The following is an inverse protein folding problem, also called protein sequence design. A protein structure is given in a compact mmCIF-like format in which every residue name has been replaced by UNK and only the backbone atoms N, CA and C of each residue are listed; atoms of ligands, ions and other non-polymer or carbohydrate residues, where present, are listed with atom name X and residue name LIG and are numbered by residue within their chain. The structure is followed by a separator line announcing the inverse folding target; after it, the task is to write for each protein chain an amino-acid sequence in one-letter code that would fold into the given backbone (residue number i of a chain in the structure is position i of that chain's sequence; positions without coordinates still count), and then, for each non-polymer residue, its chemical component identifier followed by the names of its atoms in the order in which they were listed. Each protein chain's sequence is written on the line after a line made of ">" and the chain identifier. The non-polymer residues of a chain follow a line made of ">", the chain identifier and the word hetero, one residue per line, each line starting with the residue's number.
data_IF_052781691118
#
_entry.id   IF_052781691118
#
_cell.length_a   1.000
_cell.length_b   1.000
_cell.length_c   1.000
_cell.angle_alpha   90.00
_cell.angle_beta   90.00
_cell.angle_gamma   90.00
#
_symmetry.space_group_name_H-M   'P 1'
#
loop_
_entity.id
_entity.type
_entity.pdbx_description
1 polymer ?
#
# COMPACT_ATOMS: atom_id res chain seq x y z
N UNK A 1 84.46 32.91 -28.03
CA UNK A 1 83.83 31.55 -28.43
C UNK A 1 82.24 32.57 -28.59
N UNK A 2 81.85 33.03 -29.56
CA UNK A 2 80.94 33.90 -29.97
C UNK A 2 79.37 32.68 -30.53
N UNK A 3 78.54 32.79 -29.63
CA UNK A 3 77.43 32.21 -30.14
C UNK A 3 76.80 32.82 -31.05
N UNK A 4 76.26 32.44 -32.04
CA UNK A 4 75.23 33.18 -33.20
C UNK A 4 73.90 33.71 -32.15
N UNK A 5 73.40 34.60 -32.27
CA UNK A 5 72.38 35.43 -31.89
C UNK A 5 71.14 34.85 -32.98
N UNK A 6 70.63 33.95 -32.78
CA UNK A 6 69.17 33.93 -32.50
C UNK A 6 67.97 34.83 -33.21
N UNK A 7 67.99 35.42 -33.76
CA UNK A 7 67.28 36.49 -33.92
C UNK A 7 65.84 36.08 -34.58
N UNK A 8 64.87 35.65 -33.43
CA UNK A 8 63.55 34.95 -33.47
C UNK A 8 62.45 36.41 -33.90
N UNK A 9 61.95 35.84 -35.48
CA UNK A 9 60.84 36.41 -36.24
C UNK A 9 59.71 36.65 -35.06
N UNK A 10 59.57 37.86 -34.50
CA UNK A 10 58.57 37.82 -33.66
C UNK A 10 57.13 37.84 -34.76
N UNK A 11 56.67 38.19 -35.93
CA UNK A 11 55.60 38.21 -36.64
C UNK A 11 55.78 36.41 -37.21
N UNK A 12 56.41 35.59 -37.53
CA UNK A 12 56.13 34.10 -37.68
C UNK A 12 55.97 33.59 -36.32
N UNK A 13 56.70 33.79 -34.82
CA UNK A 13 55.75 33.60 -33.86
C UNK A 13 54.79 34.17 -33.56
N UNK A 14 54.01 35.09 -33.50
CA UNK A 14 52.36 35.66 -33.78
C UNK A 14 52.13 34.94 -34.33
N UNK A 15 52.53 34.45 -35.79
CA UNK A 15 51.53 33.01 -36.85
C UNK A 15 51.00 32.09 -35.84
N UNK A 16 53.00 31.63 -35.72
CA UNK A 16 52.34 30.34 -35.02
C UNK A 16 51.41 29.78 -33.54
N UNK A 17 51.50 31.52 -32.83
CA UNK A 17 51.21 31.05 -31.78
C UNK A 17 49.08 31.51 -31.77
N UNK A 18 48.63 32.47 -32.50
CA UNK A 18 47.62 32.45 -33.26
C UNK A 18 46.93 31.25 -33.88
N UNK A 19 47.61 30.74 -34.83
CA UNK A 19 47.32 29.46 -35.54
C UNK A 19 47.04 28.18 -34.46
N UNK A 20 47.95 28.05 -33.04
CA UNK A 20 47.86 27.51 -32.42
C UNK A 20 46.53 27.46 -30.98
N UNK A 21 46.49 28.50 -30.93
CA UNK A 21 45.28 29.06 -30.48
C UNK A 21 44.03 28.45 -31.15
N UNK A 22 43.65 29.01 -32.44
CA UNK A 22 42.64 28.89 -33.61
C UNK A 22 42.14 26.89 -33.59
N UNK A 23 43.74 26.20 -33.46
CA UNK A 23 43.30 25.22 -33.47
C UNK A 23 42.04 24.42 -32.09
N UNK A 24 43.23 24.72 -30.84
CA UNK A 24 42.71 24.37 -29.75
C UNK A 24 41.20 24.64 -29.65
N UNK A 25 40.35 25.94 -30.05
CA UNK A 25 39.04 26.56 -30.06
C UNK A 25 38.73 25.67 -30.92
N UNK A 26 38.95 25.16 -31.81
CA UNK A 26 38.46 24.69 -32.92
C UNK A 26 37.89 23.01 -32.26
N UNK A 27 39.01 22.17 -31.61
CA UNK A 27 39.47 21.04 -31.45
C UNK A 27 38.10 21.04 -30.01
N UNK A 28 38.04 22.00 -29.27
CA UNK A 28 36.90 22.50 -27.71
C UNK A 28 35.62 22.37 -28.50
N UNK A 29 35.25 23.14 -29.42
CA UNK A 29 34.32 23.79 -30.55
C UNK A 29 33.61 22.02 -31.10
N UNK A 30 34.26 21.37 -31.18
CA UNK A 30 34.14 19.60 -31.87
C UNK A 30 33.61 18.79 -30.65
N UNK A 31 34.80 18.67 -29.61
CA UNK A 31 34.49 17.91 -28.19
C UNK A 31 33.12 18.37 -27.56
N UNK A 32 33.01 19.52 -27.44
CA UNK A 32 31.75 20.14 -26.64
C UNK A 32 30.22 19.81 -27.61
N UNK A 33 30.56 19.50 -29.18
CA UNK A 33 29.31 19.45 -29.69
C UNK A 33 28.94 17.67 -29.98
N UNK A 34 29.82 17.12 -28.95
CA UNK A 34 29.25 15.79 -29.22
C UNK A 34 27.94 15.85 -28.14
N UNK A 35 26.53 15.28 -28.97
CA UNK A 35 25.25 14.92 -28.23
C UNK A 35 25.58 14.51 -27.11
N UNK A 36 25.54 14.80 -26.06
CA UNK A 36 25.36 13.45 -24.37
C UNK A 36 24.45 12.50 -24.88
N UNK A 37 25.54 11.15 -24.95
CA UNK A 37 24.58 10.01 -25.40
C UNK A 37 23.59 9.95 -23.70
N UNK A 38 22.57 9.62 -24.03
CA UNK A 38 21.78 9.12 -22.80
C UNK A 38 22.29 7.99 -22.27
N UNK A 39 22.59 8.23 -20.65
CA UNK A 39 23.47 6.65 -19.70
C UNK A 39 22.26 5.61 -19.86
N UNK A 40 21.17 5.64 -20.67
CA UNK A 40 20.39 4.25 -20.45
C UNK A 40 20.48 3.99 -21.85
N UNK A 41 21.77 4.73 -23.52
CA UNK A 41 21.42 4.76 -24.40
C UNK A 41 20.78 4.54 -25.30
N UNK A 42 20.61 4.66 -26.43
CA UNK A 42 20.16 5.06 -28.01
C UNK A 42 18.61 3.46 -27.83
N UNK A 43 18.15 3.73 -26.83
CA UNK A 43 16.94 2.49 -26.97
C UNK A 43 15.99 2.80 -28.00
N UNK A 44 16.01 2.09 -29.33
CA UNK A 44 15.30 2.69 -30.69
C UNK A 44 13.95 1.83 -30.81
N UNK A 45 12.86 1.74 -30.37
CA UNK A 45 11.70 0.91 -30.52
C UNK A 45 10.87 0.76 -29.49
N UNK A 46 9.76 -0.04 -29.53
CA UNK A 46 8.80 0.02 -28.72
C UNK A 46 8.93 -1.39 -27.75
N UNK A 47 8.96 -1.05 -26.11
CA UNK A 47 8.92 -1.48 -25.47
C UNK A 47 8.29 -1.96 -24.53
N UNK A 48 7.75 -3.62 -24.08
CA UNK A 48 6.83 -3.90 -23.40
C UNK A 48 6.78 -3.73 -22.47
N UNK A 49 6.05 -3.49 -21.53
CA UNK A 49 6.54 -3.87 -19.90
C UNK A 49 5.34 -4.61 -18.96
N UNK A 50 4.96 -5.55 -18.66
CA UNK A 50 4.08 -6.31 -18.48
C UNK A 50 3.88 -6.09 -16.54
N UNK A 51 2.87 -5.11 -16.06
CA UNK A 51 2.13 -5.27 -15.06
C UNK A 51 1.36 -6.16 -14.61
N UNK A 52 1.82 -7.00 -13.88
CA UNK A 52 0.86 -8.33 -13.11
C UNK A 52 0.30 -7.31 -11.88
N UNK A 53 -1.16 -7.63 -11.98
CA UNK A 53 -2.13 -7.37 -10.93
C UNK A 53 -1.92 -8.42 -9.91
N UNK A 54 -1.54 -7.76 -8.19
CA UNK A 54 -1.57 -8.45 -7.24
C UNK A 54 -2.36 -7.55 -6.27
N UNK A 55 -3.19 -8.68 -5.40
CA UNK A 55 -3.76 -8.54 -4.29
C UNK A 55 -3.10 -8.43 -3.31
N UNK A 56 -2.63 -7.92 -2.52
CA UNK A 56 -1.88 -8.27 -0.99
C UNK A 56 -2.89 -7.84 0.01
N UNK A 57 -2.93 -8.18 1.14
CA UNK A 57 -3.70 -7.20 2.13
C UNK A 57 -2.47 -7.81 3.66
N UNK A 58 -2.15 -7.02 4.57
CA UNK A 58 -1.54 -7.37 5.57
C UNK A 58 -2.49 -6.88 6.81
N UNK A 59 -1.91 -7.47 8.35
CA UNK A 59 -2.78 -7.46 8.78
C UNK A 59 -1.85 -6.68 9.90
N UNK A 60 -2.24 -5.85 10.80
CA UNK A 60 -0.97 -5.09 11.48
C UNK A 60 -1.56 -5.60 13.47
N UNK A 61 -2.38 -6.52 13.47
CA UNK A 61 -2.06 -7.26 14.65
C UNK A 61 -3.33 -8.35 14.42
N UNK A 62 -3.31 -9.42 15.09
CA UNK A 62 -3.77 -10.90 14.31
C UNK A 62 -5.16 -11.67 15.60
N UNK A 63 -4.90 -10.60 17.05
CA UNK A 63 -5.89 -11.28 18.25
C UNK A 63 -6.83 -10.29 18.47
N UNK A 64 -7.61 -9.93 19.16
CA UNK A 64 -8.28 -9.51 20.11
C UNK A 64 -9.14 -10.33 21.23
N UNK A 65 -8.49 -9.67 22.61
CA UNK A 65 -9.03 -9.97 23.32
C UNK A 65 -9.74 -8.95 24.84
N UNK A 66 -11.20 -9.68 24.76
CA UNK A 66 -12.12 -9.20 25.43
C UNK A 66 -11.79 -9.14 27.50
N UNK A 67 -10.90 -9.80 27.57
CA UNK A 67 -10.35 -9.97 29.09
C UNK A 67 -11.59 -11.14 29.52
N UNK A 68 -12.40 -10.50 30.09
CA UNK A 68 -13.46 -10.90 30.97
C UNK A 68 -14.27 -10.38 30.70
N UNK A 69 -15.81 -10.72 30.24
CA UNK A 69 -17.16 -10.28 29.91
C UNK A 69 -17.67 -11.73 30.94
N UNK A 70 -18.85 -10.97 31.20
CA UNK A 70 -19.85 -12.05 32.46
C UNK A 70 -21.19 -11.98 31.02
N UNK A 71 -21.78 -13.24 31.32
CA UNK A 71 -23.52 -12.75 31.00
C UNK A 71 -24.09 -11.68 30.65
N UNK A 72 -24.53 -11.49 29.17
CA UNK A 72 -25.31 -10.01 29.20
C UNK A 72 -25.11 -8.90 28.75
N UNK A 73 -23.23 -9.17 29.38
CA UNK A 73 -22.52 -7.53 28.90
C UNK A 73 -22.08 -7.59 27.18
N UNK A 74 -21.98 -6.55 27.01
CA UNK A 74 -21.60 -6.20 25.70
C UNK A 74 -20.32 -5.33 25.38
N UNK A 75 -19.36 -5.28 24.59
CA UNK A 75 -18.03 -4.67 24.47
C UNK A 75 -17.88 -4.54 23.34
N UNK A 76 -17.27 -3.58 22.85
CA UNK A 76 -16.44 -3.57 21.38
C UNK A 76 -15.28 -2.82 21.20
N UNK A 77 -14.32 -2.87 20.29
CA UNK A 77 -12.92 -2.25 19.68
C UNK A 77 -13.24 -0.46 19.65
N UNK A 78 -14.48 0.22 19.04
CA UNK A 78 -14.60 1.60 19.04
C UNK A 78 -13.81 2.30 20.02
N UNK A 79 -13.66 2.55 21.04
CA UNK A 79 -13.25 3.02 21.89
C UNK A 79 -11.39 2.76 22.23
N UNK A 80 -11.04 1.80 21.26
CA UNK A 80 -9.37 0.92 20.69
C UNK A 80 -9.28 0.38 22.41
N UNK A 81 -10.29 -0.30 23.27
CA UNK A 81 -9.78 -1.17 24.55
C UNK A 81 -11.22 -2.57 24.41
N UNK A 82 -10.71 -3.43 23.61
CA UNK A 82 -9.72 -3.57 22.91
C UNK A 82 -9.10 -2.89 21.87
N UNK A 83 -8.24 -2.95 21.36
CA UNK A 83 -7.82 -2.45 19.99
C UNK A 83 -8.44 -3.05 18.92
N UNK A 84 -9.07 -2.61 17.92
CA UNK A 84 -9.74 -3.04 16.65
C UNK A 84 -8.03 -4.03 15.20
N UNK A 85 -8.98 -4.21 14.68
CA UNK A 85 -7.86 -5.16 13.65
C UNK A 85 -7.92 -4.13 12.49
N UNK A 86 -6.70 -3.65 12.11
CA UNK A 86 -6.04 -2.94 11.10
C UNK A 86 -5.58 -3.50 9.90
N UNK A 87 -6.44 -3.31 8.79
CA UNK A 87 -5.73 -4.06 7.50
C UNK A 87 -5.54 -3.03 6.73
N UNK A 88 -4.12 -3.27 5.85
CA UNK A 88 -3.61 -2.31 5.36
C UNK A 88 -3.07 -3.19 3.22
N UNK A 89 -3.60 -2.75 2.78
CA UNK A 89 -3.58 -2.74 1.08
C UNK A 89 -2.19 -3.08 0.85
N UNK A 90 -1.12 -3.79 0.75
CA UNK A 90 0.26 -3.68 -0.03
C UNK A 90 0.18 -3.99 -1.60
N UNK A 91 -1.27 -4.64 -1.72
CA UNK A 91 -0.80 -4.63 -3.63
C UNK A 91 -0.91 -3.44 -4.25
N UNK A 92 -1.14 -4.19 -5.43
CA UNK A 92 -1.33 -2.39 -6.78
C UNK A 92 -2.65 -2.89 -7.54
N UNK A 93 -3.58 -2.91 -6.76
CA UNK A 93 -4.97 -3.02 -7.54
C UNK A 93 -5.95 -2.56 -5.93
N UNK A 94 -7.29 -1.92 -6.46
CA UNK A 94 -8.18 -1.22 -5.26
C UNK A 94 -8.82 -2.97 -4.86
N UNK A 95 -9.07 -3.18 -3.52
CA UNK A 95 -9.50 -4.43 -2.71
C UNK A 95 -10.89 -4.18 -2.13
N UNK A 96 -11.71 -4.82 -2.51
CA UNK A 96 -12.81 -5.05 -1.26
C UNK A 96 -12.47 -6.12 -0.50
N UNK A 97 -12.72 -6.09 1.08
CA UNK A 97 -12.53 -7.11 2.01
C UNK A 97 -13.79 -7.82 2.22
N UNK A 98 -13.86 -8.65 2.41
CA UNK A 98 -15.02 -9.38 3.22
C UNK A 98 -14.59 -9.96 4.65
N UNK A 99 -15.02 -10.96 5.59
CA UNK A 99 -15.23 -11.52 6.73
C UNK A 99 -16.07 -12.51 7.07
N UNK A 100 -15.22 -13.45 7.57
CA UNK A 100 -16.00 -14.78 7.98
C UNK A 100 -15.14 -15.15 8.92
N UNK A 101 -16.18 -15.94 9.74
CA UNK A 101 -15.50 -16.51 11.18
C UNK A 101 -15.50 -18.22 10.68
N UNK A 102 -14.33 -19.14 11.11
CA UNK A 102 -13.92 -20.03 10.73
C UNK A 102 -14.97 -21.16 11.71
N UNK A 103 -15.68 -20.58 13.13
CA UNK A 103 -16.27 -21.42 14.09
C UNK A 103 -17.09 -20.21 14.68
N UNK A 104 -18.48 -20.77 15.30
CA UNK A 104 -18.89 -19.16 15.99
C UNK A 104 -18.25 -19.26 17.38
N UNK A 105 -18.14 -18.49 18.03
CA UNK A 105 -17.62 -17.41 19.00
C UNK A 105 -18.35 -18.23 20.35
N UNK A 106 -19.99 -18.08 20.40
CA UNK A 106 -20.66 -18.79 21.25
C UNK A 106 -21.97 -19.76 20.85
N UNK A 107 -21.65 -21.30 21.50
CA UNK A 107 -22.18 -22.39 20.70
C UNK A 107 -23.86 -21.94 21.00
N UNK A 108 -24.12 -21.37 22.06
CA UNK A 108 -25.76 -21.02 22.30
C UNK A 108 -26.43 -19.95 20.82
N UNK A 109 -25.39 -19.37 20.85
CA UNK A 109 -25.77 -18.12 20.02
C UNK A 109 -24.70 -18.49 18.76
N UNK A 110 -24.95 -19.41 17.77
CA UNK A 110 -24.41 -20.04 16.81
C UNK A 110 -24.48 -18.42 15.58
N UNK A 111 -22.58 -18.31 15.04
CA UNK A 111 -22.95 -17.45 14.01
C UNK A 111 -23.49 -18.03 12.73
N UNK A 112 -24.24 -16.32 11.66
CA UNK A 112 -24.17 -15.12 12.16
C UNK A 112 -24.76 -15.16 13.22
N UNK A 113 -24.73 -13.78 14.12
CA UNK A 113 -25.36 -13.78 15.38
C UNK A 113 -25.54 -12.26 15.41
N UNK A 114 -26.25 -11.61 16.48
CA UNK A 114 -26.08 -10.11 16.85
C UNK A 114 -25.28 -10.14 18.39
N UNK A 115 -24.79 -11.27 18.27
CA UNK A 115 -23.94 -11.52 19.47
C UNK A 115 -22.41 -11.11 19.55
N UNK A 116 -22.11 -11.53 18.10
CA UNK A 116 -20.61 -11.47 17.20
C UNK A 116 -21.15 -10.60 15.86
N UNK A 117 -20.61 -9.22 16.19
CA UNK A 117 -20.65 -8.53 14.83
C UNK A 117 -19.25 -7.68 14.46
N UNK A 118 -19.26 -7.43 13.25
CA UNK A 118 -18.23 -6.49 13.22
C UNK A 118 -18.87 -5.10 12.13
N UNK A 119 -17.77 -4.32 12.22
CA UNK A 119 -18.38 -2.80 12.06
C UNK A 119 -17.32 -2.56 10.96
N UNK A 120 -17.36 -1.58 10.02
CA UNK A 120 -16.02 -1.16 9.28
C UNK A 120 -15.65 0.07 10.40
N UNK A 121 -14.59 0.30 10.98
CA UNK A 121 -14.22 1.65 11.54
C UNK A 121 -12.76 2.70 10.93
N UNK A 122 -13.03 3.47 11.00
CA UNK A 122 -11.82 4.61 10.42
C UNK A 122 -10.59 4.57 11.29
N UNK A 123 -9.56 4.49 10.45
CA UNK A 123 -8.31 4.97 11.09
C UNK A 123 -8.61 6.21 10.78
N UNK A 124 -8.17 7.30 11.59
CA UNK A 124 -7.95 8.84 11.78
C UNK A 124 -7.77 9.66 10.46
N UNK A 125 -6.77 9.11 9.88
CA UNK A 125 -6.44 9.58 8.63
C UNK A 125 -7.09 9.35 7.11
N UNK A 126 -7.57 7.98 7.40
CA UNK A 126 -8.13 7.27 6.43
C UNK A 126 -9.68 6.85 6.62
N UNK A 127 -10.48 6.95 5.79
CA UNK A 127 -11.73 6.58 5.46
C UNK A 127 -12.29 6.34 4.50
N UNK A 128 -12.11 4.72 4.30
CA UNK A 128 -12.06 3.73 3.40
C UNK A 128 -13.34 2.98 4.01
N UNK A 129 -13.94 3.07 4.51
CA UNK A 129 -15.22 3.03 5.20
C UNK A 129 -16.31 3.84 4.36
N UNK A 130 -17.19 2.89 3.48
CA UNK A 130 -17.52 3.69 2.69
C UNK A 130 -19.04 3.92 3.32
N UNK A 131 -19.76 5.41 2.95
CA UNK A 131 -21.11 5.59 4.01
C UNK A 131 -22.00 5.05 4.01
N UNK A 132 -22.55 4.50 3.08
CA UNK A 132 -23.26 2.77 3.05
C UNK A 132 -22.41 1.73 4.12
N UNK A 133 -21.91 1.63 4.13
CA UNK A 133 -21.28 0.16 5.18
C UNK A 133 -21.13 0.86 6.67
N UNK A 134 -21.34 2.37 6.43
CA UNK A 134 -21.01 2.87 8.34
C UNK A 134 -22.49 3.48 8.48
N UNK A 135 -23.47 2.96 7.46
CA UNK A 135 -25.31 3.39 8.08
C UNK A 135 -25.74 1.83 8.20
N UNK A 136 -25.10 1.12 8.06
CA UNK A 136 -25.38 -0.68 8.43
C UNK A 136 -25.02 -0.98 9.81
N UNK A 137 -24.00 0.63 10.37
CA UNK A 137 -23.19 -0.09 11.90
C UNK A 137 -22.63 -1.06 12.28
N UNK A 138 -23.72 -2.51 12.33
CA UNK A 138 -22.85 -3.79 12.83
C UNK A 138 -23.52 -5.07 11.83
N UNK A 139 -22.49 -5.63 11.73
CA UNK A 139 -23.10 -6.77 10.75
C UNK A 139 -22.61 -8.04 11.41
N UNK A 140 -24.05 -9.23 11.48
CA UNK A 140 -23.31 -10.19 11.86
C UNK A 140 -22.36 -11.70 11.04
N UNK A 141 -21.30 -11.82 11.46
CA UNK A 141 -20.45 -12.65 11.00
C UNK A 141 -20.46 -13.58 10.69
N UNK A 142 -20.76 -14.40 9.16
CA UNK A 142 -21.59 -15.71 8.93
C UNK A 142 -20.01 -16.25 8.83
N UNK A 143 -20.47 -17.68 8.74
CA UNK A 143 -19.68 -18.70 8.36
C UNK A 143 -19.00 -19.38 7.56
N UNK A 144 -20.07 -18.65 5.99
CA UNK A 144 -19.77 -18.96 4.72
C UNK A 144 -19.49 -17.19 4.12
N UNK A 145 -18.31 -18.06 2.87
CA UNK A 145 -17.67 -16.65 2.20
C UNK A 145 -18.95 -16.27 1.21
N UNK A 146 -20.14 -17.30 1.45
CA UNK A 146 -20.92 -16.61 0.13
C UNK A 146 -21.99 -15.71 0.65
N UNK A 147 -22.15 -15.64 2.09
CA UNK A 147 -22.83 -14.43 2.84
C UNK A 147 -22.62 -13.21 3.08
N UNK A 148 -20.60 -13.57 3.03
CA UNK A 148 -20.18 -12.48 3.51
C UNK A 148 -20.21 -11.27 2.73
N UNK A 149 -20.24 -10.23 3.40
CA UNK A 149 -20.50 -9.06 2.58
C UNK A 149 -19.11 -7.89 2.39
N UNK A 150 -18.42 -7.36 1.44
CA UNK A 150 -17.44 -6.74 1.87
C UNK A 150 -17.81 -5.81 2.77
N UNK A 151 -17.12 -5.59 3.95
CA UNK A 151 -17.21 -4.68 5.02
C UNK A 151 -15.97 -3.51 5.14
N UNK A 152 -15.37 -3.79 3.81
CA UNK A 152 -14.69 -2.70 3.53
C UNK A 152 -14.43 -2.63 1.92
N UNK A 153 -14.87 -1.69 1.29
CA UNK A 153 -14.80 -1.10 -0.27
C UNK A 153 -14.40 -0.14 -0.50
N UNK A 154 -13.09 -0.51 -1.74
CA UNK A 154 -12.42 0.49 -2.34
C UNK A 154 -11.00 1.15 -1.73
N UNK A 155 -10.42 -0.44 -0.81
CA UNK A 155 -9.14 0.06 -0.77
C UNK A 155 -8.46 0.45 -0.87
N UNK A 156 -7.63 1.30 -1.29
CA UNK A 156 -6.52 1.41 -2.46
C UNK A 156 -5.35 1.67 -1.75
N UNK A 157 -3.93 1.51 -2.53
CA UNK A 157 -2.96 0.77 -2.39
C UNK A 157 -2.14 2.07 -1.92
N UNK A 158 -2.22 3.39 -2.44
CA UNK A 158 -2.08 4.63 -2.41
C UNK A 158 -1.43 4.96 -0.56
N UNK A 159 -0.24 4.83 -0.12
CA UNK A 159 0.47 5.55 1.40
C UNK A 159 -0.74 6.49 2.63
N UNK A 160 -1.49 6.77 1.95
CA UNK A 160 -2.09 7.75 2.46
C UNK A 160 -4.16 7.32 2.81
N UNK A 161 -4.30 6.00 2.11
CA UNK A 161 -5.71 5.48 2.25
C UNK A 161 -5.79 4.14 1.71
N UNK A 162 -4.35 3.06 2.51
CA UNK A 162 -4.21 2.19 2.17
C UNK A 162 -4.74 1.42 3.39
N UNK A 163 -5.10 1.73 4.12
CA UNK A 163 -5.65 0.92 5.09
C UNK A 163 -6.83 1.83 6.10
N UNK A 164 -7.50 0.42 6.40
CA UNK A 164 -8.79 0.28 7.25
C UNK A 164 -9.00 -0.61 8.53
N UNK A 165 -9.84 0.30 9.12
CA UNK A 165 -10.10 -0.54 10.65
C UNK A 165 -11.42 -1.53 10.52
N UNK A 166 -10.82 -2.31 11.49
CA UNK A 166 -12.42 -3.20 11.18
C UNK A 166 -12.84 -2.97 13.03
N UNK A 167 -14.01 -2.53 13.16
CA UNK A 167 -14.30 -3.26 14.71
C UNK A 167 -14.96 -4.30 14.81
N UNK A 168 -14.98 -4.87 15.99
CA UNK A 168 -15.58 -6.14 16.55
C UNK A 168 -16.48 -5.44 17.91
N UNK A 169 -17.58 -6.86 17.61
CA UNK A 169 -18.87 -5.99 18.81
C UNK A 169 -19.02 -7.80 19.34
N UNK A 170 -18.79 -7.69 20.57
CA UNK A 170 -19.27 -9.56 21.46
C UNK A 170 -20.38 -8.78 22.33
N UNK A 171 -21.38 -9.45 22.66
CA UNK A 171 -21.46 -9.90 23.93
C UNK A 171 -22.28 -11.00 24.00
N UNK A 172 -22.15 -10.82 25.57
CA UNK A 172 -22.28 -12.15 26.26
C UNK A 172 -23.59 -13.07 25.88
N UNK A 173 -24.37 -13.91 25.34
CA UNK A 173 -25.76 -14.50 25.60
C UNK A 173 -25.77 -15.09 27.22
N UNK A 174 -27.03 -14.77 27.61
CA UNK A 174 -27.47 -15.75 28.74
C UNK A 174 -27.39 -16.82 28.55
N UNK A 175 -27.12 -17.75 29.69
CA UNK A 175 -26.89 -19.30 29.59
C UNK A 175 -25.59 -19.67 29.16
N UNK A 176 -24.54 -18.87 29.09
CA UNK A 176 -23.39 -19.27 27.95
C UNK A 176 -22.46 -19.96 29.42
N UNK A 177 -22.21 -21.02 29.32
CA UNK A 177 -20.89 -21.87 30.42
C UNK A 177 -20.18 -20.69 30.92
N UNK A 178 -19.34 -20.87 31.87
CA UNK A 178 -18.26 -20.68 32.14
C UNK A 178 -17.18 -20.87 31.03
N UNK A 179 -15.93 -20.26 31.20
CA UNK A 179 -14.62 -20.82 30.21
C UNK A 179 -14.45 -19.87 28.90
N UNK A 180 -13.41 -19.86 28.48
CA UNK A 180 -12.89 -19.32 27.45
C UNK A 180 -13.24 -19.35 25.92
N UNK A 181 -13.91 -18.03 25.58
CA UNK A 181 -14.29 -18.29 24.13
C UNK A 181 -13.41 -17.80 23.29
N UNK A 182 -13.29 -18.56 22.01
CA UNK A 182 -12.80 -17.95 21.03
C UNK A 182 -13.25 -18.22 19.45
N UNK A 183 -13.44 -17.34 18.97
CA UNK A 183 -13.30 -17.52 16.87
C UNK A 183 -12.24 -17.06 16.46
N UNK A 184 -12.06 -17.69 14.68
CA UNK A 184 -10.77 -17.40 14.20
C UNK A 184 -11.89 -16.55 13.38
N UNK A 185 -11.31 -15.37 12.83
CA UNK A 185 -11.83 -14.94 11.54
C UNK A 185 -10.71 -14.81 10.64
N UNK A 186 -10.87 -14.93 9.39
CA UNK A 186 -10.96 -14.92 7.53
C UNK A 186 -11.06 -13.72 7.23
N UNK A 187 -10.04 -13.17 6.52
CA UNK A 187 -10.03 -11.96 5.89
C UNK A 187 -9.78 -12.02 4.64
N UNK A 188 -10.75 -11.42 3.44
CA UNK A 188 -10.76 -11.93 2.18
C UNK A 188 -10.74 -10.79 1.27
N UNK A 189 -9.48 -10.37 0.83
CA UNK A 189 -9.21 -9.05 -0.65
C UNK A 189 -9.74 -9.85 -1.91
N UNK A 190 -10.74 -9.34 -2.54
CA UNK A 190 -10.99 -9.47 -3.90
C UNK A 190 -10.80 -7.64 -4.71
N UNK A 191 -9.94 -8.48 -5.95
CA UNK A 191 -9.86 -7.28 -6.69
C UNK A 191 -11.38 -6.26 -7.23
N UNK A 192 -11.33 -5.35 -7.27
CA UNK A 192 -12.66 -4.71 -7.78
C UNK A 192 -12.46 -3.99 -9.05
N UNK A 193 -10.92 -4.02 -9.80
CA UNK A 193 -10.80 -3.63 -10.63
C UNK A 193 -10.56 -4.37 -11.85
N UNK A 194 -11.98 -3.98 -12.94
CA UNK A 194 -12.09 -4.05 -14.03
C UNK A 194 -11.17 -3.45 -15.29
N UNK A 195 -9.81 -2.86 -13.88
CA UNK A 195 -9.27 -2.76 -15.09
C UNK A 195 -7.42 -2.60 -15.22
N UNK A 196 -6.99 -2.64 -16.30
CA UNK A 196 -5.72 -3.24 -16.57
C UNK A 196 -4.55 -2.61 -15.11
N UNK A 197 -4.05 -3.41 -14.63
CA UNK A 197 -2.83 -2.67 -13.76
C UNK A 197 -2.21 -1.39 -14.78
N UNK A 198 -1.29 -0.82 -13.52
CA UNK A 198 -0.11 0.29 -14.25
C UNK A 198 0.70 -0.50 -14.87
#
# INVERSE_FOLDING_TARGET
>A
MNFPEFKINYELLAVVIVSIITIIALINAVILNVPASPITGFATGTVYVNVSCTVSITMMGNNISFIYMTEGTTNDTTDNIPPPFRIRNDGNVVVNISVTANNSLFAENPSPTTNFNVACGNVTEEHNCTQALREVGWYAIPLSPSESPAIIANLQFNATIDEAEVDINVTVPAGTPPGGKSATLTFTGIDTSGTVCP
#
